data_IF_133175411146
#
_entry.id   IF_133175411146
#
_cell.length_a   1.000
_cell.length_b   1.000
_cell.length_c   1.000
_cell.angle_alpha   90.00
_cell.angle_beta   90.00
_cell.angle_gamma   90.00
#
_symmetry.space_group_name_H-M   'P 1'
#
loop_
_entity.id
_entity.type
_entity.pdbx_description
1 polymer ?
#
# COMPACT_ATOMS: atom_id res chain seq x y z
N UNK A 1 16.67 7.74 43.95
CA UNK A 1 16.70 6.74 42.84
C UNK A 1 15.40 5.66 42.30
N UNK A 2 13.98 5.55 43.03
CA UNK A 2 13.16 5.20 42.57
C UNK A 2 12.67 5.87 41.06
N UNK A 3 12.45 7.25 41.18
CA UNK A 3 12.11 8.22 39.77
C UNK A 3 13.33 7.68 38.99
N UNK A 4 14.40 7.92 38.57
CA UNK A 4 15.33 7.45 37.79
C UNK A 4 14.92 6.06 37.15
N UNK A 5 14.44 5.08 37.84
CA UNK A 5 14.34 4.09 37.39
C UNK A 5 13.18 3.45 36.47
N UNK A 6 12.37 4.20 37.00
CA UNK A 6 10.52 4.97 36.29
C UNK A 6 10.85 5.31 34.89
N UNK A 7 11.77 6.71 35.01
CA UNK A 7 12.01 7.40 33.84
C UNK A 7 12.71 6.47 32.80
N UNK A 8 13.76 5.75 33.43
CA UNK A 8 14.50 5.37 32.57
C UNK A 8 13.69 4.25 31.77
N UNK A 9 12.43 3.50 32.37
CA UNK A 9 11.91 2.10 31.94
C UNK A 9 10.34 3.01 30.99
N UNK A 10 10.19 4.15 31.47
CA UNK A 10 8.98 5.24 30.43
C UNK A 10 10.22 5.77 29.03
N UNK A 11 11.52 5.77 29.06
CA UNK A 11 12.24 6.54 27.79
C UNK A 11 12.46 4.69 26.89
N UNK A 12 12.54 3.97 27.71
CA UNK A 12 12.88 2.38 27.18
C UNK A 12 11.67 2.12 26.21
N UNK A 13 10.27 2.36 26.80
CA UNK A 13 9.50 2.16 25.94
C UNK A 13 9.29 2.98 24.90
N UNK A 14 9.14 4.30 25.27
CA UNK A 14 9.15 4.85 24.21
C UNK A 14 9.96 4.67 23.03
N UNK A 15 11.20 4.62 23.67
CA UNK A 15 12.37 4.07 21.90
C UNK A 15 11.81 3.10 21.29
N UNK A 16 10.61 1.76 22.55
CA UNK A 16 10.84 1.21 21.79
C UNK A 16 9.25 1.09 20.72
N UNK A 17 8.56 1.74 21.13
CA UNK A 17 7.16 1.87 20.38
C UNK A 17 8.28 3.20 19.37
N UNK A 18 8.61 4.02 19.03
CA UNK A 18 9.43 5.29 18.46
C UNK A 18 9.68 4.30 17.04
N UNK A 19 10.99 3.49 17.35
CA UNK A 19 11.81 2.28 16.31
C UNK A 19 10.49 1.64 15.78
N UNK A 20 9.38 0.84 16.75
CA UNK A 20 8.47 0.32 15.71
C UNK A 20 7.56 1.16 14.67
N UNK A 21 7.55 1.94 15.24
CA UNK A 21 6.59 3.03 13.86
C UNK A 21 7.34 3.42 13.21
N UNK A 22 8.85 3.56 13.88
CA UNK A 22 9.15 4.20 11.73
C UNK A 22 9.48 3.00 11.24
N UNK A 23 10.00 1.63 11.84
CA UNK A 23 10.28 0.53 10.98
C UNK A 23 8.68 -0.09 10.17
N UNK A 24 7.64 0.47 10.83
CA UNK A 24 6.46 -0.12 10.53
C UNK A 24 5.87 1.12 9.06
N UNK A 25 6.31 2.33 8.98
CA UNK A 25 6.65 3.14 8.41
C UNK A 25 6.95 3.30 6.91
N UNK A 26 8.42 2.76 7.46
CA UNK A 26 9.43 2.61 6.35
C UNK A 26 9.04 0.93 5.46
N UNK A 27 8.39 0.37 5.76
CA UNK A 27 7.82 -1.10 5.02
C UNK A 27 6.65 -0.33 4.19
N UNK A 28 5.41 0.11 4.94
CA UNK A 28 4.16 0.43 4.14
C UNK A 28 4.90 1.32 3.16
N UNK A 29 5.57 2.60 2.90
CA UNK A 29 5.87 3.44 1.99
C UNK A 29 6.74 3.48 0.82
N UNK A 30 7.79 1.80 1.27
CA UNK A 30 8.64 1.50 0.30
C UNK A 30 7.55 0.41 -0.64
N UNK A 31 6.54 -0.42 0.01
CA UNK A 31 5.60 -1.52 -0.59
C UNK A 31 4.72 -0.24 -1.69
N UNK A 32 4.22 0.80 -0.86
CA UNK A 32 3.52 1.17 -1.31
C UNK A 32 4.14 1.95 -2.94
N UNK A 33 5.21 2.84 -2.82
CA UNK A 33 6.04 3.12 -3.88
C UNK A 33 6.22 1.88 -5.31
N UNK A 34 6.62 1.04 -4.72
CA UNK A 34 6.61 -0.28 -5.63
C UNK A 34 5.54 -0.75 -6.31
N UNK A 35 4.38 -0.60 -5.64
CA UNK A 35 3.39 -0.82 -6.18
C UNK A 35 2.29 0.15 -6.76
N UNK A 36 2.50 1.58 -6.37
CA UNK A 36 2.52 2.73 -7.08
C UNK A 36 3.50 2.91 -8.59
N UNK A 37 4.55 2.54 -8.71
CA UNK A 37 5.14 2.48 -10.37
C UNK A 37 4.82 1.31 -11.08
N UNK A 38 4.39 0.17 -10.39
CA UNK A 38 3.77 -1.29 -11.37
C UNK A 38 2.29 -0.53 -11.81
N UNK A 39 1.93 0.21 -10.92
CA UNK A 39 0.39 0.92 -11.41
C UNK A 39 0.34 1.77 -12.44
N UNK A 40 1.29 2.95 -12.39
CA UNK A 40 1.52 3.98 -13.20
C UNK A 40 1.86 3.09 -14.88
N UNK A 41 2.71 1.86 -14.72
CA UNK A 41 2.94 1.25 -16.07
C UNK A 41 2.09 0.83 -16.47
N UNK A 42 1.29 -0.06 -15.59
CA UNK A 42 0.03 -0.53 -16.21
C UNK A 42 -0.90 0.27 -17.14
N UNK A 43 -1.13 1.80 -16.59
CA UNK A 43 -1.92 2.74 -16.87
C UNK A 43 -1.61 3.00 -18.21
N UNK A 44 -0.26 3.51 -18.08
CA UNK A 44 0.52 3.98 -19.56
C UNK A 44 0.32 2.66 -20.79
N UNK A 45 0.52 1.71 -20.40
CA UNK A 45 0.40 0.20 -21.35
C UNK A 45 -0.97 0.17 -22.03
N UNK A 46 -2.16 1.04 -20.92
CA UNK A 46 -3.61 0.64 -21.08
C UNK A 46 -3.92 1.67 -22.46
N UNK A 47 -3.65 3.44 -22.19
CA UNK A 47 -3.57 4.39 -22.43
C UNK A 47 -2.64 3.40 -24.31
N UNK A 48 -1.69 3.37 -24.26
CA UNK A 48 -0.95 2.80 -25.19
C UNK A 48 -1.58 1.70 -26.05
N UNK A 49 -2.95 1.20 -25.33
CA UNK A 49 -3.53 -0.43 -26.58
C UNK A 49 -1.91 -1.48 -26.27
N UNK A 50 -1.46 -1.47 -25.69
CA UNK A 50 -0.98 -2.50 -25.03
C UNK A 50 -1.28 -3.35 -24.42
N UNK A 51 -2.42 -4.02 -24.42
CA UNK A 51 -3.09 -4.92 -23.85
C UNK A 51 -2.03 -6.33 -23.40
N UNK A 52 -1.09 -6.57 -24.14
CA UNK A 52 -0.05 -7.51 -23.76
C UNK A 52 0.61 -7.22 -22.50
N UNK A 53 1.02 -5.94 -22.45
CA UNK A 53 1.88 -5.60 -21.56
C UNK A 53 1.52 -4.88 -20.31
N UNK A 54 -0.20 -4.36 -20.41
CA UNK A 54 -0.95 -4.11 -19.28
C UNK A 54 -1.39 -5.74 -18.69
N UNK A 55 -1.65 -6.87 -19.43
CA UNK A 55 -1.46 -7.65 -18.68
C UNK A 55 -0.38 -8.23 -18.04
N UNK A 56 0.28 -8.13 -18.13
CA UNK A 56 1.62 -8.68 -17.69
C UNK A 56 2.25 -7.64 -16.61
N UNK A 57 1.72 -6.78 -16.57
CA UNK A 57 2.03 -5.93 -15.93
C UNK A 57 0.81 -5.90 -14.70
N UNK A 58 -0.33 -6.11 -14.67
CA UNK A 58 -1.62 -6.59 -13.79
C UNK A 58 -1.18 -7.84 -12.80
N UNK A 59 -0.57 -9.19 -13.85
CA UNK A 59 -0.36 -10.18 -13.24
C UNK A 59 0.72 -10.12 -12.48
N UNK A 60 1.67 -9.28 -12.91
CA UNK A 60 3.29 -9.42 -11.86
C UNK A 60 2.13 -8.61 -10.15
N UNK A 61 1.82 -7.44 -10.47
CA UNK A 61 0.77 -7.31 -8.86
C UNK A 61 0.56 -7.57 -7.96
N UNK A 62 -0.56 -8.93 -9.13
CA UNK A 62 -1.50 -9.79 -8.82
C UNK A 62 -0.49 -10.86 -8.31
N UNK A 63 0.83 -11.13 -8.26
CA UNK A 63 1.51 -12.05 -7.66
C UNK A 63 2.64 -11.63 -7.07
N UNK A 64 2.61 -10.48 -6.49
CA UNK A 64 3.15 -10.30 -5.38
C UNK A 64 2.35 -9.71 -4.43
N UNK A 65 1.39 -9.29 -4.51
CA UNK A 65 0.37 -8.88 -3.66
C UNK A 65 0.40 -9.48 -2.38
N UNK A 66 0.05 -11.27 -2.45
CA UNK A 66 0.06 -11.75 -1.06
C UNK A 66 1.49 -11.85 0.06
N UNK A 67 2.05 -11.48 -0.74
CA UNK A 67 3.57 -11.19 0.05
C UNK A 67 3.45 -9.56 0.40
N UNK A 68 2.61 -8.66 0.15
CA UNK A 68 2.68 -7.45 0.87
C UNK A 68 1.52 -7.43 1.78
N UNK A 69 0.52 -7.71 1.24
CA UNK A 69 -0.79 -8.13 1.88
C UNK A 69 -0.26 -8.82 3.14
N UNK A 70 0.41 -10.02 3.38
CA UNK A 70 0.78 -10.44 4.84
C UNK A 70 1.27 -9.40 5.44
N UNK A 71 2.85 -8.78 5.02
CA UNK A 71 3.20 -7.92 5.84
C UNK A 71 1.45 -6.56 6.42
N UNK A 72 1.37 -6.04 5.65
CA UNK A 72 -0.03 -5.24 5.84
C UNK A 72 -0.73 -5.47 6.71
N UNK A 73 -1.22 -6.99 6.44
CA UNK A 73 -2.51 -7.20 7.60
C UNK A 73 -2.04 -7.25 8.96
N UNK A 74 -0.64 -7.16 9.65
CA UNK A 74 0.02 -6.92 10.58
C UNK A 74 -0.10 -5.49 11.02
N UNK A 75 -0.50 -4.93 10.17
CA UNK A 75 -0.49 -2.99 10.17
C UNK A 75 -0.99 -2.16 9.94
N UNK A 76 -2.37 -2.60 9.67
CA UNK A 76 -3.40 -1.65 9.29
C UNK A 76 -4.51 -2.63 8.97
N UNK A 77 -5.83 -1.82 8.86
CA UNK A 77 -7.07 -2.13 8.98
C UNK A 77 -7.38 -3.24 7.66
N UNK A 78 -8.39 -4.71 7.53
CA UNK A 78 -8.03 -5.52 7.00
C UNK A 78 -9.47 -4.78 6.01
N UNK A 79 -10.17 -4.02 6.19
CA UNK A 79 -10.98 -3.00 5.56
C UNK A 79 -9.99 -2.79 4.35
N UNK A 80 -8.63 -1.89 4.59
CA UNK A 80 -8.23 -1.45 3.36
C UNK A 80 -8.20 -2.61 2.40
N UNK A 81 -7.08 -3.72 3.26
CA UNK A 81 -6.67 -4.60 2.30
C UNK A 81 -7.58 -5.40 1.96
N UNK A 82 -9.03 -5.69 2.34
CA UNK A 82 -10.27 -6.12 1.24
C UNK A 82 -10.41 -5.05 -0.05
N UNK A 83 -10.36 -3.68 0.05
CA UNK A 83 -10.92 -2.62 -0.53
C UNK A 83 -9.57 -2.68 -2.08
N UNK A 84 -8.02 -2.96 -1.55
CA UNK A 84 -6.99 -3.32 -2.56
C UNK A 84 -7.40 -4.33 -3.33
N UNK A 85 -8.10 -5.79 -2.86
CA UNK A 85 -8.35 -7.21 -3.68
C UNK A 85 -9.21 -7.02 -3.89
N UNK A 86 -10.23 -6.16 -4.07
CA UNK A 86 -11.75 -5.76 -4.97
C UNK A 86 -11.06 -5.04 -5.78
N UNK A 87 -10.27 -4.43 -5.89
CA UNK A 87 -10.02 -3.41 -6.88
C UNK A 87 -8.99 -4.09 -8.20
N UNK A 88 -7.89 -4.91 -7.38
CA UNK A 88 -7.13 -5.61 -8.03
C UNK A 88 -8.04 -6.35 -9.33
N UNK A 89 -8.96 -7.05 -7.98
CA UNK A 89 -9.85 -8.08 -9.19
C UNK A 89 -10.53 -7.80 -10.01
N UNK A 90 -10.79 -6.82 -10.11
CA UNK A 90 -11.96 -5.75 -10.90
C UNK A 90 -10.66 -5.22 -12.40
N UNK A 91 -9.91 -4.89 -11.81
CA UNK A 91 -8.82 -4.27 -12.94
C UNK A 91 -8.56 -5.10 -13.81
N UNK A 92 -8.58 -6.45 -13.03
CA UNK A 92 -7.75 -7.52 -14.01
C UNK A 92 -8.80 -8.20 -15.29
N UNK A 93 -9.62 -8.37 -14.70
CA UNK A 93 -11.02 -8.36 -15.17
C UNK A 93 -11.43 -7.71 -16.68
N UNK A 94 -11.10 -6.59 -16.55
CA UNK A 94 -11.15 -5.03 -17.10
C UNK A 94 -10.10 -5.09 -18.20
N UNK A 95 -9.10 -5.34 -18.31
CA UNK A 95 -7.99 -5.20 -18.44
C UNK A 95 -7.82 -6.68 -19.56
N UNK A 96 -8.37 -7.96 -19.11
CA UNK A 96 -8.45 -8.76 -19.48
C UNK A 96 -9.76 -9.15 -20.49
N UNK A 97 -10.87 -8.25 -20.55
CA UNK A 97 -11.41 -7.58 -21.38
C UNK A 97 -11.38 -6.47 -22.33
N UNK A 98 -10.03 -6.28 -22.47
CA UNK A 98 -9.90 -4.76 -23.07
C UNK A 98 -10.41 -3.81 -22.93
N UNK A 99 -11.09 -3.01 -21.93
CA UNK A 99 -12.03 -1.89 -21.89
C UNK A 99 -11.37 -0.92 -21.04
N UNK A 100 -10.91 -0.28 -21.70
CA UNK A 100 -10.15 0.97 -21.48
C UNK A 100 -10.57 2.12 -20.13
N UNK A 101 -11.76 2.44 -20.37
CA UNK A 101 -12.24 3.55 -19.06
C UNK A 101 -12.69 2.76 -17.81
N UNK A 102 -13.42 1.62 -17.60
CA UNK A 102 -13.52 1.05 -16.60
C UNK A 102 -11.67 0.02 -16.31
N UNK A 103 -11.22 -0.12 -16.37
CA UNK A 103 -9.69 -0.48 -16.21
C UNK A 103 -8.97 0.93 -15.80
N UNK A 104 -8.66 1.82 -16.49
CA UNK A 104 -8.18 3.44 -16.03
C UNK A 104 -8.72 3.92 -14.32
N UNK A 105 -10.20 3.38 -14.56
CA UNK A 105 -10.68 4.00 -13.66
C UNK A 105 -11.07 3.12 -11.98
N UNK A 106 -10.25 2.03 -12.36
CA UNK A 106 -10.48 1.36 -11.53
C UNK A 106 -8.73 1.10 -10.91
N UNK A 107 -7.55 1.12 -11.99
CA UNK A 107 -6.27 1.44 -11.62
C UNK A 107 -6.28 2.98 -10.68
N UNK A 108 -7.15 3.84 -11.04
CA UNK A 108 -6.91 4.73 -10.26
C UNK A 108 -7.60 4.42 -8.56
N UNK A 109 -8.56 4.04 -8.44
CA UNK A 109 -9.07 3.41 -7.23
C UNK A 109 -7.89 2.93 -6.44
N UNK A 110 -7.53 1.76 -7.22
CA UNK A 110 -6.56 1.53 -6.67
C UNK A 110 -4.92 1.94 -6.25
N UNK A 111 -4.86 2.82 -6.84
CA UNK A 111 -3.72 3.89 -6.86
C UNK A 111 -3.87 4.37 -5.10
N UNK A 112 -5.07 5.23 -5.79
CA UNK A 112 -5.37 5.69 -4.42
C UNK A 112 -5.55 4.97 -2.77
N UNK A 113 -5.33 3.58 -2.75
CA UNK A 113 -6.23 2.83 -1.61
C UNK A 113 -4.33 2.38 -1.02
N UNK A 114 -3.47 2.22 -2.23
CA UNK A 114 -2.39 2.18 -2.12
C UNK A 114 -1.74 3.19 -1.49
N UNK A 115 -1.23 4.56 -2.15
CA UNK A 115 -0.51 5.47 -1.68
C UNK A 115 -1.26 6.88 -0.58
N UNK A 116 -2.51 6.24 0.22
CA UNK A 116 -3.04 6.86 1.15
C UNK A 116 -2.51 6.64 2.27
N UNK A 117 -2.56 4.82 2.35
CA UNK A 117 -2.23 4.03 3.52
C UNK A 117 -0.90 4.38 4.01
N UNK A 118 0.40 4.85 3.34
CA UNK A 118 1.54 4.96 4.35
C UNK A 118 1.23 6.64 4.65
N UNK A 119 0.46 7.03 3.91
CA UNK A 119 0.73 8.98 4.29
C UNK A 119 -0.78 9.11 5.76
N UNK A 120 -1.77 8.14 6.16
CA UNK A 120 -2.45 7.80 7.03
C UNK A 120 -1.83 7.33 8.11
N UNK A 121 -1.05 6.19 7.81
CA UNK A 121 -0.34 5.77 8.86
C UNK A 121 1.32 6.78 9.08
N UNK A 122 1.60 7.46 8.52
CA UNK A 122 2.73 8.46 9.12
C UNK A 122 2.28 9.06 10.45
N UNK A 123 2.89 8.98 11.41
CA UNK A 123 2.98 9.73 12.50
C UNK A 123 3.31 11.22 11.93
N UNK A 124 2.69 11.73 11.05
CA UNK A 124 3.13 13.14 11.11
C UNK A 124 1.93 14.59 12.31
N UNK A 125 2.64 15.52 12.65
CA UNK A 125 2.03 15.94 13.42
C UNK A 125 0.45 16.58 12.76
N UNK A 126 0.29 16.34 11.39
CA UNK A 126 -0.93 16.27 10.70
C UNK A 126 -2.11 15.64 11.55
N UNK A 127 -1.59 14.44 11.94
CA UNK A 127 -2.62 13.13 12.12
C UNK A 127 -2.22 13.27 13.49
N UNK A 128 -1.91 14.17 14.69
CA UNK A 128 -2.06 14.12 16.04
C UNK A 128 -2.58 14.93 16.18
N UNK A 129 -3.12 16.39 15.37
CA UNK A 129 -3.40 17.55 16.02
C UNK A 129 -4.24 18.29 15.00
#
# INVERSE_FOLDING_TARGET
MYTVKNLALIAVILTLIFSGAFFTNRILLKDAHSLEEKIVTVETSINEKDWVKAQSGITSILNEWPAVENKWALLIDHAEIDNIEDALTKVAEYIKAKETAPSLAELATLKNYIVHIPEKEFLNLKNIF
#
